data_IF_213368206023
#
_entry.id   IF_213368206023
#
_cell.length_a   1.000
_cell.length_b   1.000
_cell.length_c   1.000
_cell.angle_alpha   90.00
_cell.angle_beta   90.00
_cell.angle_gamma   90.00
#
_symmetry.space_group_name_H-M   'P 1'
#
loop_
_entity.id
_entity.type
_entity.pdbx_description
1 polymer ?
#
# COMPACT_ATOMS: atom_id res chain seq x y z
N UNK A 1 10.32 -37.08 14.23
CA UNK A 1 10.02 -36.01 13.20
C UNK A 1 9.10 -34.72 13.64
N UNK A 2 9.59 -33.68 14.27
CA UNK A 2 8.66 -32.88 14.57
C UNK A 2 8.01 -31.75 12.95
N UNK A 3 6.90 -32.14 12.74
CA UNK A 3 5.46 -31.70 11.87
C UNK A 3 5.88 -29.90 12.02
N UNK A 4 6.86 -29.40 11.54
CA UNK A 4 6.70 -27.92 11.15
C UNK A 4 5.67 -27.25 10.71
N UNK A 5 4.12 -26.92 11.61
CA UNK A 5 2.76 -26.77 11.37
C UNK A 5 3.03 -25.15 10.96
N UNK A 6 3.85 -24.93 9.98
CA UNK A 6 3.63 -23.21 9.02
C UNK A 6 2.37 -22.69 9.28
N UNK A 7 1.79 -22.47 10.51
CA UNK A 7 0.47 -21.46 10.60
C UNK A 7 1.02 -20.20 10.94
N UNK A 8 1.35 -19.15 10.20
CA UNK A 8 1.94 -18.34 10.27
C UNK A 8 0.71 -17.26 9.99
N UNK A 9 0.23 -17.02 11.30
CA UNK A 9 -0.94 -15.87 11.31
C UNK A 9 -0.56 -15.20 10.16
N UNK A 10 -1.59 -14.81 8.74
CA UNK A 10 -1.79 -14.15 7.91
C UNK A 10 -1.49 -12.26 8.90
N UNK A 11 -0.92 -11.26 8.69
CA UNK A 11 -0.44 -9.81 9.47
C UNK A 11 -1.58 -9.27 8.84
N UNK A 12 -2.58 -8.95 10.00
CA UNK A 12 -3.74 -8.07 9.83
C UNK A 12 -4.12 -6.65 9.90
N UNK A 13 -4.06 -5.69 8.81
CA UNK A 13 -3.71 -4.23 9.12
C UNK A 13 -4.50 -3.86 9.90
N UNK A 14 -5.78 -4.68 10.30
CA UNK A 14 -6.43 -4.17 11.53
C UNK A 14 -5.51 -3.97 12.84
N UNK A 15 -4.93 -5.21 13.38
CA UNK A 15 -3.99 -4.47 14.71
C UNK A 15 -2.31 -4.05 14.06
N UNK A 16 -2.30 -3.91 12.92
CA UNK A 16 -1.19 -2.78 12.73
C UNK A 16 -1.10 -1.39 12.98
N UNK A 17 -0.31 -1.38 14.21
CA UNK A 17 -0.10 0.27 14.49
C UNK A 17 0.20 1.52 14.04
N UNK A 18 0.62 0.89 12.13
CA UNK A 18 1.58 2.28 11.13
C UNK A 18 1.19 1.29 10.13
N UNK A 19 1.15 1.87 9.05
CA UNK A 19 0.56 1.12 7.72
C UNK A 19 1.52 2.35 6.38
N UNK A 20 2.63 2.01 6.16
CA UNK A 20 2.91 2.60 5.30
C UNK A 20 2.40 2.34 3.63
N UNK A 21 1.93 3.78 3.02
CA UNK A 21 1.35 3.15 2.11
C UNK A 21 2.14 4.27 0.75
N UNK A 22 1.81 3.47 -0.04
CA UNK A 22 2.23 3.82 -1.54
C UNK A 22 1.28 4.47 -2.40
N UNK A 23 1.79 5.20 -3.63
CA UNK A 23 0.54 6.06 -4.23
C UNK A 23 -0.46 5.63 -4.85
N UNK A 24 -0.03 3.99 -5.53
CA UNK A 24 -1.43 3.12 -6.23
C UNK A 24 -2.39 2.72 -6.06
N UNK A 25 -1.86 2.34 -4.20
CA UNK A 25 -3.52 2.01 -3.61
C UNK A 25 -4.21 2.89 -3.55
N UNK A 26 -3.60 4.05 -3.30
CA UNK A 26 -4.50 5.54 -2.67
C UNK A 26 -5.52 5.54 -4.24
N UNK A 27 -4.75 5.65 -5.25
CA UNK A 27 -5.07 6.37 -6.40
C UNK A 27 -6.76 5.26 -6.78
N UNK A 28 -6.53 3.89 -6.22
CA UNK A 28 -7.61 2.70 -6.66
C UNK A 28 -8.81 3.08 -5.76
N UNK A 29 -8.49 3.50 -4.82
CA UNK A 29 -9.48 3.95 -3.77
C UNK A 29 -10.34 5.01 -4.22
N UNK A 30 -9.66 6.01 -4.53
CA UNK A 30 -10.05 7.66 -4.90
C UNK A 30 -11.34 6.91 -6.32
N UNK A 31 -10.55 6.49 -7.21
CA UNK A 31 -10.93 6.04 -8.12
C UNK A 31 -12.13 5.14 -8.14
N UNK A 32 -12.70 4.78 -7.50
CA UNK A 32 -13.58 3.91 -6.82
C UNK A 32 -14.36 4.18 -6.12
N UNK A 33 -14.40 5.25 -6.09
CA UNK A 33 -15.21 6.31 -4.94
C UNK A 33 -14.78 5.29 -3.42
N UNK A 34 -13.97 4.86 -3.26
CA UNK A 34 -13.93 3.97 -1.81
C UNK A 34 -12.71 5.18 -0.91
N UNK A 35 -12.26 6.21 -0.81
CA UNK A 35 -11.36 6.70 -0.31
C UNK A 35 -11.85 7.20 1.40
N UNK A 36 -13.51 7.32 1.85
CA UNK A 36 -13.64 7.13 3.11
C UNK A 36 -13.93 5.98 3.51
N UNK A 37 -13.90 4.57 3.44
CA UNK A 37 -13.80 3.23 3.67
C UNK A 37 -12.61 3.43 3.90
N UNK A 38 -11.53 3.95 2.90
CA UNK A 38 -10.24 3.36 3.32
C UNK A 38 -9.67 4.49 4.59
N UNK A 39 -10.31 5.32 4.64
CA UNK A 39 -9.61 6.65 5.67
C UNK A 39 -9.81 6.62 7.06
N UNK A 40 -11.38 5.30 6.87
CA UNK A 40 -12.25 5.22 7.75
C UNK A 40 -11.26 4.05 8.99
N UNK A 41 -11.06 3.17 7.90
CA UNK A 41 -10.62 2.05 8.24
C UNK A 41 -8.98 1.67 9.12
N UNK A 42 -8.03 2.78 7.94
CA UNK A 42 -6.78 2.98 8.47
C UNK A 42 -6.54 3.94 9.13
N UNK A 43 -7.47 5.04 9.12
CA UNK A 43 -7.56 6.17 10.44
C UNK A 43 -5.84 7.46 10.53
N UNK A 44 -5.36 7.22 11.36
CA UNK A 44 -4.44 8.32 11.39
C UNK A 44 -3.03 7.18 11.53
N UNK A 45 -3.54 5.44 11.35
CA UNK A 45 -2.33 5.25 11.19
C UNK A 45 -1.59 5.26 10.07
N UNK A 46 -1.93 5.74 8.53
CA UNK A 46 -1.24 5.98 7.55
C UNK A 46 -0.25 6.48 7.98
N UNK A 47 0.79 5.80 7.41
CA UNK A 47 2.20 6.83 6.70
C UNK A 47 2.81 7.26 5.28
N UNK A 48 2.70 8.19 4.74
CA UNK A 48 3.46 8.23 3.34
C UNK A 48 4.76 9.05 3.44
N UNK A 49 5.82 8.52 2.09
CA UNK A 49 6.66 9.57 1.97
C UNK A 49 6.53 11.07 1.51
N UNK A 50 7.29 11.96 1.50
CA UNK A 50 7.26 13.04 1.00
C UNK A 50 7.38 12.82 -0.74
N UNK A 51 7.79 11.80 -1.01
CA UNK A 51 7.72 11.27 -2.45
C UNK A 51 6.50 10.58 -3.13
N UNK A 52 5.92 10.12 -2.24
CA UNK A 52 4.35 9.70 -2.72
C UNK A 52 3.17 10.84 -2.57
N UNK A 53 3.65 11.85 -1.41
CA UNK A 53 3.43 12.96 -1.28
C UNK A 53 2.80 13.93 -2.83
N UNK A 54 4.05 14.22 -3.11
CA UNK A 54 4.33 14.81 -4.55
C UNK A 54 3.60 13.95 -5.67
N UNK A 55 4.00 12.64 -5.78
CA UNK A 55 3.13 11.74 -6.72
C UNK A 55 1.35 11.93 -6.67
N UNK A 56 1.12 12.06 -5.36
CA UNK A 56 -0.60 12.22 -5.23
C UNK A 56 -0.68 13.70 -5.43
N UNK A 57 0.08 14.48 -5.39
CA UNK A 57 -0.48 15.97 -6.18
C UNK A 57 -0.31 16.20 -7.68
N UNK A 58 0.61 15.12 -8.10
CA UNK A 58 1.14 15.68 -9.59
C UNK A 58 -0.61 14.53 -10.24
N UNK A 59 -0.94 13.19 -9.34
CA UNK A 59 -2.26 12.55 -10.01
C UNK A 59 -3.22 13.85 -9.52
N UNK A 60 -3.44 14.66 -8.75
CA UNK A 60 -4.76 14.97 -8.89
C UNK A 60 -5.18 15.87 -9.48
N UNK A 61 -4.16 16.12 -10.57
CA UNK A 61 -4.55 17.06 -11.76
C UNK A 61 -5.18 16.12 -12.76
N UNK A 62 -5.28 14.75 -12.96
CA UNK A 62 -6.28 14.08 -13.61
C UNK A 62 -7.02 13.38 -12.86
N UNK A 63 -7.26 13.35 -11.33
CA UNK A 63 -8.03 12.50 -10.46
C UNK A 63 -8.45 13.50 -9.56
N UNK A 64 -9.61 14.56 -9.96
CA UNK A 64 -10.35 14.99 -9.40
C UNK A 64 -10.82 14.82 -7.52
N UNK A 65 -11.56 13.86 -7.14
CA UNK A 65 -11.30 13.14 -5.87
C UNK A 65 -10.01 13.45 -5.20
N UNK A 66 -9.45 12.95 -5.87
CA UNK A 66 -8.03 12.94 -4.86
C UNK A 66 -7.45 14.24 -4.34
N UNK A 67 -7.49 15.23 -5.15
CA UNK A 67 -7.18 16.56 -4.11
C UNK A 67 -8.40 16.81 -3.24
N UNK A 68 -9.59 16.54 -3.40
CA UNK A 68 -10.57 16.87 -2.46
C UNK A 68 -10.40 15.84 -1.01
N UNK A 69 -9.60 14.64 -1.72
CA UNK A 69 -9.66 13.17 -0.43
C UNK A 69 -8.08 13.84 -0.14
N UNK A 70 -7.20 14.56 -0.19
CA UNK A 70 -5.96 14.85 0.14
C UNK A 70 -6.38 15.61 1.19
N UNK A 71 -6.98 16.95 0.93
CA UNK A 71 -7.36 17.97 1.90
C UNK A 71 -8.00 17.78 3.04
N UNK A 72 -9.52 16.68 2.84
CA UNK A 72 -9.98 16.14 3.99
C UNK A 72 -9.58 15.06 4.87
N UNK A 73 -8.42 14.34 4.42
CA UNK A 73 -7.55 13.12 5.33
C UNK A 73 -6.18 13.22 4.91
N UNK A 74 -5.68 14.48 5.95
CA UNK A 74 -3.73 14.26 5.58
C UNK A 74 -3.63 13.33 6.36
N UNK A 75 -2.44 12.57 5.68
CA UNK A 75 -1.70 11.14 6.31
C UNK A 75 -1.17 12.42 7.43
N UNK A 76 -0.84 12.09 8.31
CA UNK A 76 -0.30 13.33 9.36
C UNK A 76 0.89 13.51 8.82
N UNK A 77 1.62 15.05 8.36
CA UNK A 77 2.29 15.04 7.63
C UNK A 77 3.11 14.28 6.63
N UNK A 78 3.40 14.17 5.34
CA UNK A 78 4.73 13.62 4.89
C UNK A 78 6.07 13.30 5.49
N UNK A 79 6.37 12.44 5.53
CA UNK A 79 7.27 11.89 6.35
C UNK A 79 8.59 11.91 5.72
N UNK A 80 10.15 13.03 5.56
CA UNK A 80 11.05 13.09 5.09
C UNK A 80 11.88 12.27 5.29
N UNK A 81 12.41 11.43 4.40
CA UNK A 81 13.27 10.37 5.16
C UNK A 81 14.30 11.09 5.79
N UNK A 82 15.08 10.53 6.84
CA UNK A 82 16.67 10.72 6.74
C UNK A 82 17.79 10.90 5.16
N UNK A 83 18.54 11.90 5.70
CA UNK A 83 19.03 11.85 4.04
C UNK A 83 20.06 10.85 3.92
N UNK A 84 20.63 10.07 4.86
CA UNK A 84 21.13 8.90 4.31
C UNK A 84 20.04 7.78 3.94
N UNK A 85 18.70 7.83 3.96
CA UNK A 85 17.91 6.92 3.48
C UNK A 85 17.81 7.54 2.19
N UNK A 86 17.41 8.67 2.11
CA UNK A 86 17.05 9.79 1.12
C UNK A 86 18.18 8.96 -0.31
N UNK A 87 19.76 9.32 -0.02
CA UNK A 87 20.45 8.98 -0.92
C UNK A 87 20.10 7.42 -0.99
N UNK A 88 20.26 6.08 -0.36
CA UNK A 88 20.25 4.82 -0.59
C UNK A 88 19.12 4.79 -1.40
N UNK A 89 18.29 5.62 -1.41
CA UNK A 89 16.80 5.65 -2.03
C UNK A 89 17.58 5.58 -3.88
N UNK A 90 18.28 6.80 -3.70
CA UNK A 90 18.81 7.05 -5.24
C UNK A 90 20.03 6.15 -5.93
N UNK A 91 20.55 5.18 -5.12
CA UNK A 91 21.32 4.34 -5.13
C UNK A 91 20.69 2.96 -5.59
N UNK A 92 19.74 2.87 -4.99
CA UNK A 92 19.07 1.84 -5.45
C UNK A 92 18.37 2.10 -6.54
N UNK A 93 17.89 3.28 -7.10
CA UNK A 93 16.94 3.28 -8.87
C UNK A 93 18.19 3.48 -9.02
N UNK A 94 19.55 4.18 -8.88
CA UNK A 94 20.35 4.26 -10.59
C UNK A 94 21.11 2.65 -10.16
N UNK A 95 20.61 1.38 -9.70
CA UNK A 95 20.80 0.40 -9.72
C UNK A 95 19.99 -0.34 -10.52
N UNK A 96 18.50 0.14 -10.62
CA UNK A 96 17.42 -0.85 -11.22
C UNK A 96 17.18 -0.07 -12.65
N UNK A 97 17.24 0.89 -12.87
CA UNK A 97 17.36 1.35 -14.03
C UNK A 97 18.50 2.23 -14.76
N UNK A 98 18.89 1.85 -16.21
CA UNK A 98 19.50 2.54 -17.24
C UNK A 98 18.89 4.12 -17.74
N UNK A 99 17.63 3.81 -17.45
CA UNK A 99 16.69 4.86 -17.83
C UNK A 99 16.59 5.83 -16.78
N UNK A 100 17.32 6.88 -16.64
CA UNK A 100 16.84 8.48 -15.69
C UNK A 100 15.73 8.78 -15.71
N UNK A 101 14.56 8.13 -16.81
CA UNK A 101 12.88 8.82 -16.19
C UNK A 101 12.86 7.75 -15.91
N UNK A 102 12.88 6.47 -16.02
CA UNK A 102 11.81 5.15 -15.21
C UNK A 102 12.34 5.20 -14.03
N UNK A 103 13.46 5.46 -13.08
CA UNK A 103 13.88 5.61 -11.56
C UNK A 103 13.30 7.02 -11.12
N UNK A 104 12.60 7.64 -11.33
CA UNK A 104 11.87 8.73 -10.90
C UNK A 104 10.08 7.72 -10.54
N UNK A 105 10.03 7.16 -11.40
CA UNK A 105 8.43 6.61 -11.62
C UNK A 105 8.38 5.34 -9.85
N UNK A 106 9.31 4.87 -9.50
CA UNK A 106 9.11 3.99 -8.86
C UNK A 106 9.84 4.50 -7.23
N UNK A 107 10.08 5.94 -7.58
CA UNK A 107 10.58 6.43 -6.21
C UNK A 107 9.87 6.38 -4.82
N UNK A 108 8.36 6.18 -4.92
CA UNK A 108 7.65 6.76 -4.20
C UNK A 108 7.53 5.14 -3.70
N UNK A 109 7.62 4.14 -4.02
CA UNK A 109 7.67 2.81 -4.01
C UNK A 109 8.62 2.74 -2.83
N UNK A 110 10.11 2.85 -3.44
CA UNK A 110 11.51 2.57 -2.80
C UNK A 110 11.60 3.20 -0.95
N UNK A 111 11.08 4.47 -1.51
CA UNK A 111 11.13 5.39 -0.08
C UNK A 111 10.44 5.34 1.06
N UNK A 112 8.74 4.47 0.52
CA UNK A 112 8.23 3.92 1.61
C UNK A 112 8.60 2.32 1.86
N UNK A 113 9.26 1.55 1.55
CA UNK A 113 10.18 0.37 1.78
C UNK A 113 11.13 1.04 3.02
N UNK A 114 11.71 1.59 2.47
CA UNK A 114 13.16 2.82 3.21
C UNK A 114 12.72 3.15 4.80
N UNK A 115 10.96 4.21 4.44
CA UNK A 115 10.97 4.71 5.41
C UNK A 115 9.92 3.18 6.62
N UNK A 116 9.31 1.90 5.82
CA UNK A 116 9.06 1.01 6.93
C UNK A 116 9.88 0.23 7.85
N UNK A 117 11.76 0.19 6.82
CA UNK A 117 12.83 -0.31 7.61
C UNK A 117 13.17 0.67 8.74
N UNK A 118 12.77 2.33 8.37
CA UNK A 118 13.70 3.33 9.92
C UNK A 118 12.58 2.80 10.83
N UNK A 119 11.15 3.22 10.40
CA UNK A 119 10.33 3.22 11.52
C UNK A 119 10.70 1.90 12.67
N UNK A 120 10.79 0.88 11.72
CA UNK A 120 11.39 -0.57 12.99
C UNK A 120 12.57 -0.77 13.51
N UNK A 121 13.82 -0.02 12.87
CA UNK A 121 14.85 0.20 13.39
C UNK A 121 14.79 1.46 14.23
N UNK A 122 14.39 1.90 14.32
CA UNK A 122 14.16 3.41 15.37
C UNK A 122 12.96 3.32 16.05
N UNK A 123 12.77 2.23 16.68
CA UNK A 123 11.22 1.06 17.77
C UNK A 123 10.34 2.42 17.17
N UNK A 124 9.77 2.56 16.31
CA UNK A 124 8.96 3.67 16.12
C UNK A 124 7.28 2.62 16.20
N UNK A 125 8.22 1.80 15.27
CA UNK A 125 6.61 0.46 15.47
C UNK A 125 7.55 -1.07 15.01
N UNK A 126 6.83 -1.86 16.16
CA UNK A 126 7.63 -2.72 16.25
C UNK A 126 7.28 -3.67 14.44
N UNK A 127 6.76 -3.64 13.87
CA UNK A 127 5.83 -4.20 12.88
C UNK A 127 4.90 -3.18 11.97
N UNK A 128 5.48 -2.20 11.04
CA UNK A 128 4.99 -1.77 9.92
C UNK A 128 4.42 -2.00 8.84
N UNK A 129 3.22 -2.37 8.65
CA UNK A 129 2.65 -3.36 7.41
C UNK A 129 2.83 -2.12 6.43
N UNK A 130 3.22 -2.54 5.16
CA UNK A 130 3.83 -1.81 3.86
C UNK A 130 2.60 -1.94 2.83
N UNK A 131 1.88 -1.52 2.58
CA UNK A 131 0.68 -1.44 1.91
C UNK A 131 1.66 -0.74 0.06
N UNK A 132 1.90 -2.09 -0.45
CA UNK A 132 2.21 -1.62 -2.07
C UNK A 132 1.14 -1.96 -3.08
N UNK A 133 1.05 -1.92 -4.33
CA UNK A 133 0.64 -2.17 -5.67
C UNK A 133 2.16 -3.37 -5.78
N UNK A 134 1.30 -4.32 -6.80
CA UNK A 134 2.19 -5.71 -7.88
C UNK A 134 3.31 -5.38 -8.54
N UNK A 135 4.33 -3.92 -7.80
CA UNK A 135 4.96 -3.65 -8.72
C UNK A 135 6.59 -4.75 -8.62
N UNK A 136 7.02 -4.66 -9.58
CA UNK A 136 8.69 -5.70 -9.61
C UNK A 136 9.74 -5.21 -8.36
N UNK A 137 9.84 -4.13 -8.16
CA UNK A 137 10.85 -3.09 -7.58
C UNK A 137 10.64 -3.64 -6.36
N UNK A 138 9.31 -2.57 -5.69
CA UNK A 138 8.95 -2.54 -4.02
C UNK A 138 8.65 -3.88 -3.52
N UNK A 139 8.37 -5.05 -4.30
CA UNK A 139 8.36 -6.56 -3.80
C UNK A 139 9.56 -6.98 -3.32
N UNK A 140 10.88 -7.23 -4.34
CA UNK A 140 11.98 -7.79 -4.63
C UNK A 140 12.57 -6.82 -3.42
N UNK A 141 12.32 -5.53 -2.91
CA UNK A 141 13.53 -5.12 -2.05
C UNK A 141 12.51 -5.45 -0.61
N UNK A 142 11.47 -5.53 -0.69
CA UNK A 142 10.49 -5.96 0.59
C UNK A 142 10.26 -7.73 0.85
N UNK A 143 11.31 -8.40 -0.23
CA UNK A 143 11.50 -9.81 -0.51
C UNK A 143 11.79 -10.56 1.15
N UNK A 144 12.40 -10.02 1.78
CA UNK A 144 13.05 -10.49 3.33
C UNK A 144 11.97 -10.38 4.41
N UNK A 145 10.60 -9.24 4.18
CA UNK A 145 9.53 -9.68 4.66
C UNK A 145 8.54 -9.47 4.30
N UNK A 146 8.21 -10.42 3.63
CA UNK A 146 6.79 -10.87 2.79
C UNK A 146 5.92 -11.00 3.74
N UNK A 147 5.94 -11.11 5.03
CA UNK A 147 4.63 -11.17 5.75
C UNK A 147 4.69 -9.31 6.30
N UNK A 148 5.01 -8.52 6.41
CA UNK A 148 4.89 -7.19 6.33
C UNK A 148 4.36 -6.51 5.16
N UNK A 149 4.00 -7.07 4.14
CA UNK A 149 3.49 -6.43 2.94
C UNK A 149 2.17 -6.69 2.70
N UNK A 150 1.12 -5.80 2.58
CA UNK A 150 -0.07 -6.46 1.74
C UNK A 150 -0.19 -5.31 0.84
N UNK A 151 -0.82 -6.70 -0.53
CA UNK A 151 -1.02 -6.16 -1.58
C UNK A 151 -2.56 -5.46 -1.77
N UNK A 152 -3.44 -3.77 -2.50
CA UNK A 152 -4.48 -4.23 -2.24
C UNK A 152 -5.42 -5.09 -2.61
N UNK A 153 -5.47 -6.06 -2.98
CA UNK A 153 -6.49 -7.39 -3.33
C UNK A 153 -6.60 -7.52 -2.06
N UNK A 154 -5.70 -7.46 -1.08
CA UNK A 154 -5.38 -8.40 0.28
C UNK A 154 -6.47 -7.37 1.23
N UNK A 155 -5.79 -6.20 0.95
CA UNK A 155 -6.65 -5.25 1.73
C UNK A 155 -8.19 -4.76 1.55
N UNK A 156 -8.26 -5.42 0.30
CA UNK A 156 -10.09 -5.16 -0.21
C UNK A 156 -10.63 -6.44 0.14
N UNK A 157 -9.73 -7.52 0.31
CA UNK A 157 -10.59 -8.63 0.86
C UNK A 157 -10.79 -8.18 2.50
N UNK A 158 -9.73 -7.66 3.35
CA UNK A 158 -9.73 -7.69 4.68
C UNK A 158 -10.74 -6.34 5.33
N UNK A 159 -10.86 -5.36 4.92
CA UNK A 159 -11.89 -4.06 5.00
C UNK A 159 -13.20 -4.97 4.39
N UNK A 160 -13.72 -5.69 3.42
CA UNK A 160 -14.99 -6.16 2.82
C UNK A 160 -15.25 -7.14 4.83
N UNK A 161 -14.58 -8.13 4.95
CA UNK A 161 -14.79 -8.70 5.74
C UNK A 161 -14.44 -8.34 7.50
N UNK A 162 -14.39 -6.97 7.40
CA UNK A 162 -14.22 -6.11 8.34
C UNK A 162 -15.81 -5.33 8.75
N UNK A 163 -16.58 -5.72 7.64
CA UNK A 163 -17.45 -4.53 7.72
C UNK A 163 -17.35 -3.07 7.30
N UNK A 164 -15.59 -3.08 6.97
CA UNK A 164 -15.48 -0.95 6.77
C UNK A 164 -16.06 -0.72 5.50
N UNK A 165 -16.10 -1.64 4.61
CA UNK A 165 -16.28 -1.52 2.71
C UNK A 165 -17.29 -2.82 2.36
N UNK A 166 -18.38 -2.14 2.09
CA UNK A 166 -19.66 -2.68 1.38
C UNK A 166 -18.91 -3.78 -0.07
N UNK A 167 -19.67 -5.17 -0.08
CA UNK A 167 -18.68 -5.95 -1.18
C UNK A 167 -19.34 -5.31 -2.74
N UNK A 168 -20.00 -4.60 -2.58
CA UNK A 168 -20.03 -3.79 -3.81
C UNK A 168 -18.87 -2.58 -4.41
N UNK A 169 -18.82 -1.88 -3.13
CA UNK A 169 -17.28 -1.30 -3.00
C UNK A 169 -16.45 -1.73 -3.78
N UNK A 170 -15.90 -2.90 -2.66
CA UNK A 170 -14.89 -3.93 -2.92
C UNK A 170 -14.46 -4.15 -4.29
N UNK A 171 -15.92 -4.95 -4.60
CA UNK A 171 -15.58 -5.27 -6.36
C UNK A 171 -15.27 -3.90 -7.03
N UNK A 172 -15.75 -2.64 -7.23
CA UNK A 172 -15.49 -1.49 -7.53
C UNK A 172 -13.50 -1.06 -7.30
N UNK A 173 -13.09 -0.83 -6.47
CA UNK A 173 -12.01 -1.02 -5.67
C UNK A 173 -10.71 -2.24 -6.69
N UNK A 174 -11.52 -3.50 -6.66
CA UNK A 174 -10.85 -4.88 -7.17
C UNK A 174 -10.60 -4.62 -8.65
N UNK A 175 -11.84 -3.58 -9.44
CA UNK A 175 -11.95 -3.66 -10.61
C UNK A 175 -10.43 -2.19 -11.09
N UNK A 176 -10.78 -1.44 -10.30
CA UNK A 176 -9.81 -0.11 -10.73
C UNK A 176 -8.28 -0.90 -10.44
N UNK A 177 -8.20 -1.60 -9.36
CA UNK A 177 -6.99 -2.65 -9.26
C UNK A 177 -6.30 -3.23 -10.72
N UNK A 178 -7.26 -3.96 -11.36
CA UNK A 178 -6.80 -4.80 -12.39
C UNK A 178 -7.46 -4.30 -13.83
N UNK A 179 -6.48 -3.44 -14.26
CA UNK A 179 -6.68 -2.81 -15.96
C UNK A 179 -7.53 -4.17 -16.57
N UNK A 180 -6.74 -5.70 -16.49
CA UNK A 180 -7.65 -7.07 -16.97
C UNK A 180 -9.02 -7.47 -16.85
N UNK A 181 -10.04 -7.11 -17.58
CA UNK A 181 -11.15 -7.83 -17.04
C UNK A 181 -11.46 -9.32 -16.86
N UNK A 182 -10.33 -10.18 -17.24
CA UNK A 182 -10.08 -10.95 -17.06
C UNK A 182 -9.80 -11.28 -15.69
N UNK A 183 -9.73 -10.97 -14.90
CA UNK A 183 -9.16 -10.78 -13.59
C UNK A 183 -10.19 -10.52 -12.09
N UNK A 184 -11.31 -9.95 -12.74
CA UNK A 184 -12.47 -9.28 -12.35
C UNK A 184 -13.04 -10.57 -11.30
N UNK A 185 -13.28 -11.36 -11.84
CA UNK A 185 -14.33 -12.29 -11.44
C UNK A 185 -13.41 -13.30 -9.94
N UNK A 186 -12.20 -13.50 -10.06
CA UNK A 186 -11.01 -13.75 -8.82
C UNK A 186 -11.59 -12.97 -7.74
N UNK A 187 -12.67 -11.51 -7.34
CA UNK A 187 -12.75 -10.85 -6.08
C UNK A 187 -13.42 -11.89 -5.34
N UNK A 188 -14.80 -12.39 -6.25
CA UNK A 188 -15.74 -13.48 -5.45
C UNK A 188 -15.30 -14.13 -4.94
N UNK A 189 -14.52 -14.98 -5.96
CA UNK A 189 -13.37 -16.41 -5.00
C UNK A 189 -12.41 -16.40 -4.58
N UNK A 190 -11.92 -15.09 -4.03
CA UNK A 190 -11.08 -14.95 -3.23
C UNK A 190 -11.91 -14.20 -1.64
N UNK A 191 -12.74 -13.63 -1.75
CA UNK A 191 -14.29 -13.94 -0.74
C UNK A 191 -14.36 -14.57 -0.13
N UNK A 192 -15.19 -15.67 -0.97
CA UNK A 192 -15.25 -17.07 -0.50
C UNK A 192 -14.19 -17.90 0.10
N UNK A 193 -13.13 -18.21 -0.16
CA UNK A 193 -12.02 -18.76 0.20
C UNK A 193 -11.36 -18.32 1.72
N UNK A 194 -11.72 -16.93 2.04
CA UNK A 194 -11.44 -16.40 3.17
C UNK A 194 -12.69 -16.76 4.15
N UNK A 195 -14.26 -15.81 3.51
CA UNK A 195 -15.05 -16.09 4.42
C UNK A 195 -15.21 -17.54 4.66
N UNK A 196 -15.29 -18.23 3.95
CA UNK A 196 -15.57 -19.92 4.53
C UNK A 196 -17.36 -20.13 4.13
N UNK A 197 -17.69 -19.57 3.00
CA UNK A 197 -19.20 -19.26 2.21
C UNK A 197 -19.43 -18.84 0.69
#
# INVERSE_FOLDING_TARGET
MPTHSEGGAACSVAAAEIVVVDTSPLRYFVEAGAQRAFAGYLGSRVRITLDVSRELEEAAGSLPGLRSFLREWPPNNPVELPHDLTQKAADILGFITDDPRASLQDLGEVTSVLLAEHLRASGGCDLPILHLDDVRHGKNLAKPRRREVIDTPALIVEMVRADAMSRELGNRVWRATFSERSKWPAFDERLRRVCGK
#
